data_IF_539481175499
#
_entry.id   IF_539481175499
#
_cell.length_a   1.000
_cell.length_b   1.000
_cell.length_c   1.000
_cell.angle_alpha   90.00
_cell.angle_beta   90.00
_cell.angle_gamma   90.00
#
_symmetry.space_group_name_H-M   'P 1'
#
loop_
_entity.id
_entity.type
_entity.pdbx_description
1 polymer ?
#
# COMPACT_ATOMS: atom_id res chain seq x y z
N UNK A 1 1.75 8.36 0.10
CA UNK A 1 0.94 7.05 -0.67
C UNK A 1 -0.61 7.85 -0.07
N UNK A 2 -0.68 8.56 1.20
CA UNK A 2 -2.06 9.15 1.29
C UNK A 2 -3.01 9.52 0.06
N UNK A 3 -2.09 11.04 -0.21
CA UNK A 3 -2.84 11.62 -1.91
C UNK A 3 -2.70 10.62 -2.59
N UNK A 4 -2.41 9.46 -3.01
CA UNK A 4 -2.39 8.34 -4.23
C UNK A 4 -3.99 7.69 -3.28
N UNK A 5 -4.01 6.90 -2.58
CA UNK A 5 -5.39 6.74 -1.66
C UNK A 5 -6.07 7.17 -2.00
N UNK A 6 -6.21 8.51 -1.52
CA UNK A 6 -7.00 9.72 -1.87
C UNK A 6 -8.05 9.89 -2.90
N UNK A 7 -7.02 10.03 -4.37
CA UNK A 7 -7.25 10.22 -5.51
C UNK A 7 -7.74 8.81 -6.50
N UNK A 8 -6.76 7.93 -5.95
CA UNK A 8 -6.60 6.93 -6.84
C UNK A 8 -8.03 5.31 -5.98
N UNK A 9 -9.08 5.37 -6.66
CA UNK A 9 -9.79 4.17 -6.26
C UNK A 9 -9.12 2.77 -6.19
N UNK A 10 -8.63 2.34 -5.36
CA UNK A 10 -7.77 1.05 -5.56
C UNK A 10 -8.92 -0.03 -5.76
N UNK A 11 -9.50 -0.01 -5.17
CA UNK A 11 -10.92 -1.48 -5.66
C UNK A 11 -11.89 -0.71 -6.70
N UNK A 12 -12.75 -1.85 -7.04
CA UNK A 12 -14.13 -1.83 -7.77
C UNK A 12 -13.97 -1.09 -8.88
N UNK A 13 -13.06 -0.81 -9.83
CA UNK A 13 -12.58 -0.18 -10.91
C UNK A 13 -13.47 -0.82 -12.28
N UNK A 14 -13.26 -1.86 -12.12
CA UNK A 14 -14.32 -2.63 -13.35
C UNK A 14 -13.29 -3.04 -13.86
N UNK A 15 -11.68 -2.89 -14.12
CA UNK A 15 -10.71 -3.06 -14.84
C UNK A 15 -9.73 -3.92 -13.73
N UNK A 16 -9.64 -5.22 -13.65
CA UNK A 16 -9.23 -6.02 -13.12
C UNK A 16 -7.76 -6.22 -13.65
N UNK A 17 -6.92 -5.40 -14.40
CA UNK A 17 -5.84 -5.39 -14.73
C UNK A 17 -5.50 -4.68 -13.94
N UNK A 18 -6.01 -3.34 -14.00
CA UNK A 18 -5.47 -2.11 -13.36
C UNK A 18 -5.61 -2.16 -11.71
N UNK A 19 -6.92 -2.34 -11.20
CA UNK A 19 -6.83 -3.22 -10.01
C UNK A 19 -6.09 -4.07 -9.12
N UNK A 20 -5.24 -4.90 -9.83
CA UNK A 20 -4.13 -5.82 -9.45
C UNK A 20 -3.09 -4.83 -9.53
N UNK A 21 -2.58 -3.85 -10.62
CA UNK A 21 -1.59 -3.49 -10.74
C UNK A 21 -1.66 -2.55 -9.23
N UNK A 22 -2.75 -1.84 -8.68
CA UNK A 22 -2.87 -0.73 -7.79
C UNK A 22 -2.40 -1.66 -6.18
N UNK A 23 -3.22 -2.66 -6.18
CA UNK A 23 -2.93 -3.66 -5.24
C UNK A 23 -1.56 -4.19 -5.26
N UNK A 24 -0.69 -4.79 -5.94
CA UNK A 24 0.85 -5.14 -6.20
C UNK A 24 0.87 -3.41 -5.51
N UNK A 25 1.12 -2.10 -5.84
CA UNK A 25 1.55 -0.86 -5.69
C UNK A 25 1.43 -0.53 -4.36
N UNK A 26 0.00 -1.27 -3.65
CA UNK A 26 -0.35 -0.89 -2.25
C UNK A 26 0.96 -1.69 -1.29
N UNK A 27 0.91 -3.19 -1.51
CA UNK A 27 1.18 -4.09 -1.27
C UNK A 27 3.26 -4.09 -1.16
N UNK A 28 3.10 -3.54 -1.80
CA UNK A 28 5.11 -3.39 -2.24
C UNK A 28 5.14 -1.98 -1.23
N UNK A 29 4.74 -1.04 -0.73
CA UNK A 29 4.34 0.28 -0.12
C UNK A 29 4.44 -0.56 1.48
N UNK A 30 3.60 -1.13 1.60
CA UNK A 30 3.19 -1.89 2.53
C UNK A 30 4.68 -2.27 3.38
N UNK A 31 5.40 -3.27 2.43
CA UNK A 31 6.29 -3.99 2.72
C UNK A 31 7.65 -3.35 3.15
N UNK A 32 7.34 -2.08 2.08
CA UNK A 32 8.74 -1.41 1.86
C UNK A 32 8.53 -0.43 3.80
N UNK A 33 7.72 0.24 4.02
CA UNK A 33 7.35 1.20 5.05
C UNK A 33 7.66 0.04 6.46
N UNK A 34 7.55 -1.26 6.42
CA UNK A 34 7.36 -1.57 7.56
C UNK A 34 8.63 -2.25 7.66
N UNK A 35 9.36 -3.08 6.57
CA UNK A 35 11.03 -3.03 6.73
C UNK A 35 11.86 -1.94 6.87
N UNK A 36 11.40 -0.70 6.38
CA UNK A 36 11.81 1.07 7.09
C UNK A 36 11.89 1.18 8.35
N UNK A 37 10.48 0.58 8.89
CA UNK A 37 10.24 1.35 10.24
C UNK A 37 11.05 -0.22 11.35
N UNK A 38 11.11 -0.99 10.70
CA UNK A 38 11.96 -2.15 11.59
C UNK A 38 13.30 -1.97 11.97
N UNK A 39 13.70 -1.42 10.66
CA UNK A 39 15.74 -1.01 10.47
C UNK A 39 15.29 0.44 11.75
N UNK A 40 14.44 1.27 12.01
CA UNK A 40 14.80 2.21 12.73
C UNK A 40 13.91 1.37 14.43
N UNK A 41 14.03 0.87 14.52
CA UNK A 41 13.29 -0.27 16.02
C UNK A 41 12.31 0.16 16.60
N UNK A 42 11.53 0.51 15.00
CA UNK A 42 9.94 1.28 15.40
C UNK A 42 9.05 -0.55 15.05
N UNK A 43 8.41 -0.85 16.03
CA UNK A 43 7.41 -1.60 15.79
C UNK A 43 5.98 -0.78 14.77
N UNK A 44 5.79 -1.63 13.69
CA UNK A 44 4.96 -0.84 12.68
C UNK A 44 3.60 -1.89 13.51
N UNK A 45 2.34 -1.13 13.15
CA UNK A 45 1.35 -1.49 13.56
C UNK A 45 0.50 -2.68 12.34
N UNK A 46 0.12 -3.68 13.02
CA UNK A 46 -0.59 -5.20 11.82
C UNK A 46 -1.39 -4.31 11.12
N UNK A 47 -2.34 -3.21 11.58
CA UNK A 47 -3.30 -2.71 10.41
C UNK A 47 -2.61 -1.63 10.08
N UNK A 48 -2.28 -0.83 9.43
CA UNK A 48 -2.15 -0.17 8.82
C UNK A 48 -3.38 0.66 7.30
#
# INVERSE_FOLDING_TARGET
FNSFYEKSKVLDLGDIDLENSRLCLVNSFKIVLEKALDLLGIKAPDRM
#
